data_IF_244192686331
#
_entry.id   IF_244192686331
#
_cell.length_a   1.000
_cell.length_b   1.000
_cell.length_c   1.000
_cell.angle_alpha   90.00
_cell.angle_beta   90.00
_cell.angle_gamma   90.00
#
_symmetry.space_group_name_H-M   'P 1'
#
loop_
_entity.id
_entity.type
_entity.pdbx_description
1 polymer ?
#
# COMPACT_ATOMS: atom_id res chain seq x y z
N UNK A 1 -23.20 27.57 -4.38
CA UNK A 1 -23.82 26.83 -5.48
C UNK A 1 -22.75 26.10 -6.14
N UNK A 2 -23.08 25.13 -7.05
CA UNK A 2 -22.09 23.73 -8.03
C UNK A 2 -20.97 24.65 -8.54
N UNK A 3 -20.50 25.83 -8.63
CA UNK A 3 -19.48 26.50 -9.21
C UNK A 3 -18.40 27.19 -8.03
N UNK A 4 -19.02 27.37 -6.64
CA UNK A 4 -17.98 27.63 -5.78
C UNK A 4 -17.69 26.33 -5.08
N UNK A 5 -18.55 24.99 -5.48
CA UNK A 5 -17.87 23.86 -5.07
C UNK A 5 -17.50 22.93 -5.92
N UNK A 6 -17.25 24.00 -7.06
CA UNK A 6 -16.42 23.13 -8.47
C UNK A 6 -14.92 23.76 -7.95
N UNK A 7 -14.94 24.97 -7.96
CA UNK A 7 -13.73 25.81 -7.55
C UNK A 7 -13.02 25.50 -6.12
N UNK A 8 -13.34 24.80 -5.07
CA UNK A 8 -13.19 24.17 -4.06
C UNK A 8 -12.61 22.87 -4.26
N UNK A 9 -13.42 22.21 -4.79
CA UNK A 9 -12.55 20.21 -5.72
C UNK A 9 -11.67 20.88 -6.32
N UNK A 10 -11.24 21.81 -6.95
CA UNK A 10 -9.98 21.77 -8.27
C UNK A 10 -9.09 22.42 -7.11
N UNK A 11 -9.64 23.58 -6.19
CA UNK A 11 -8.52 24.01 -4.95
C UNK A 11 -7.98 22.55 -4.15
N UNK A 12 -8.97 21.88 -3.81
CA UNK A 12 -8.16 20.73 -3.15
C UNK A 12 -7.54 19.31 -3.82
N UNK A 13 -6.99 19.86 -5.55
CA UNK A 13 -6.61 19.16 -5.67
C UNK A 13 -7.25 17.91 -6.42
N UNK A 14 -8.10 18.00 -6.12
CA UNK A 14 -9.30 16.80 -7.14
C UNK A 14 -9.37 17.19 -8.77
N UNK A 15 -9.03 15.50 -9.32
CA UNK A 15 -8.82 15.93 -10.77
C UNK A 15 -10.31 16.43 -11.91
N UNK A 16 -10.34 17.23 -12.59
CA UNK A 16 -11.32 17.63 -13.47
C UNK A 16 -12.11 16.53 -13.67
N UNK A 17 -12.02 15.89 -14.52
CA UNK A 17 -12.97 14.66 -14.70
C UNK A 17 -13.78 14.11 -13.39
N UNK A 18 -12.92 13.98 -12.45
CA UNK A 18 -13.87 13.49 -11.29
C UNK A 18 -14.41 14.26 -10.65
N UNK A 19 -14.12 15.97 -10.60
CA UNK A 19 -15.02 17.09 -10.42
C UNK A 19 -15.85 16.82 -11.30
N UNK A 20 -16.15 16.67 -12.46
CA UNK A 20 -17.21 16.69 -13.40
C UNK A 20 -18.62 15.87 -12.69
N UNK A 21 -17.85 14.35 -12.82
CA UNK A 21 -18.64 13.38 -12.57
C UNK A 21 -19.07 13.75 -11.04
N UNK A 22 -18.22 14.26 -9.80
CA UNK A 22 -18.80 14.46 -8.88
C UNK A 22 -20.26 15.53 -8.73
N UNK A 23 -20.20 17.05 -9.35
CA UNK A 23 -21.29 17.43 -9.82
C UNK A 23 -22.77 16.67 -10.44
N UNK A 24 -22.14 16.43 -11.62
CA UNK A 24 -23.28 15.58 -12.04
C UNK A 24 -23.96 14.64 -10.87
N UNK A 25 -23.30 13.73 -10.35
CA UNK A 25 -24.22 13.13 -9.23
C UNK A 25 -25.03 13.51 -8.10
N UNK A 26 -24.67 14.83 -8.01
CA UNK A 26 -25.32 16.20 -6.80
C UNK A 26 -26.22 16.51 -7.28
N UNK A 27 -27.38 16.39 -6.64
CA UNK A 27 -28.56 17.00 -6.40
C UNK A 27 -29.12 17.97 -7.36
N UNK A 28 -29.88 18.16 -8.28
CA UNK A 28 -30.25 19.32 -9.45
C UNK A 28 -30.65 20.54 -8.09
N UNK A 29 -30.34 20.73 -6.79
CA UNK A 29 -31.02 22.04 -5.96
C UNK A 29 -29.70 23.11 -5.65
N UNK A 30 -30.36 24.52 -6.00
CA UNK A 30 -29.57 25.41 -5.84
C UNK A 30 -28.62 25.59 -4.75
N UNK A 31 -28.90 24.87 -3.50
CA UNK A 31 -27.76 25.14 -2.60
C UNK A 31 -27.43 23.27 -2.23
N UNK A 32 -26.25 23.00 -2.49
CA UNK A 32 -25.81 21.70 -2.16
C UNK A 32 -25.46 21.35 -0.87
N UNK A 33 -26.20 20.10 0.09
CA UNK A 33 -26.09 20.56 1.37
C UNK A 33 -24.43 19.49 1.59
N UNK A 34 -23.92 19.58 2.61
CA UNK A 34 -22.89 19.49 3.03
C UNK A 34 -22.89 17.19 3.10
N UNK A 35 -23.78 17.13 3.54
CA UNK A 35 -24.22 15.46 3.53
C UNK A 35 -24.80 15.02 2.19
N UNK A 36 -24.84 16.07 1.50
CA UNK A 36 -24.98 15.22 -0.35
C UNK A 36 -23.41 15.53 -1.08
N UNK A 37 -22.76 16.00 -0.96
CA UNK A 37 -21.46 15.89 -1.64
C UNK A 37 -21.33 14.94 -0.56
N UNK A 38 -21.11 14.46 1.23
CA UNK A 38 -20.55 13.32 1.29
C UNK A 38 -21.22 12.15 1.12
N UNK A 39 -22.40 12.11 0.71
CA UNK A 39 -23.03 10.92 0.32
C UNK A 39 -22.17 10.13 -0.95
N UNK A 40 -22.17 11.48 -2.28
CA UNK A 40 -21.68 11.41 -3.13
C UNK A 40 -19.73 10.76 -3.34
N UNK A 41 -19.05 11.18 -2.29
CA UNK A 41 -17.69 11.08 -2.63
C UNK A 41 -17.93 10.05 -1.35
N UNK A 42 -18.83 9.64 -0.14
CA UNK A 42 -18.49 8.03 -0.05
C UNK A 42 -19.16 6.74 -1.01
N UNK A 43 -19.90 7.10 -2.03
CA UNK A 43 -20.20 6.19 -2.99
C UNK A 43 -18.64 5.45 -3.97
N UNK A 44 -17.96 6.51 -4.06
CA UNK A 44 -16.58 6.24 -4.40
C UNK A 44 -15.82 4.95 -3.88
N UNK A 45 -15.85 5.01 -2.47
CA UNK A 45 -15.40 3.89 -1.27
C UNK A 45 -16.00 2.55 -1.49
N UNK A 46 -17.53 2.74 -2.02
CA UNK A 46 -18.23 1.56 -2.12
C UNK A 46 -17.76 0.07 -2.89
N UNK A 47 -17.20 -0.34 -2.63
CA UNK A 47 -16.55 -1.50 -3.12
C UNK A 47 -16.12 -3.04 -2.66
N UNK A 48 -16.64 -4.01 -3.22
CA UNK A 48 -16.09 -4.78 -2.78
C UNK A 48 -14.76 -5.96 -2.40
N UNK A 49 -14.81 -5.46 -0.75
CA UNK A 49 -13.43 -6.35 -0.64
C UNK A 49 -12.96 -7.22 -0.77
N UNK A 50 -12.26 -8.12 -1.25
CA UNK A 50 -12.29 -10.02 -1.53
C UNK A 50 -11.66 -10.30 -0.52
N UNK A 51 -12.60 -10.96 0.29
CA UNK A 51 -11.99 -11.90 1.68
C UNK A 51 -11.30 -13.00 1.53
N UNK A 52 -10.07 -12.97 1.81
CA UNK A 52 -9.38 -14.17 2.02
C UNK A 52 -9.33 -14.88 3.16
N UNK A 53 -10.26 -14.86 3.67
CA UNK A 53 -11.12 -15.06 5.06
C UNK A 53 -10.08 -16.21 5.87
N UNK A 54 -9.31 -17.40 4.98
CA UNK A 54 -9.02 -18.43 5.49
C UNK A 54 -7.54 -18.48 5.35
N UNK A 55 -6.77 -18.21 4.20
CA UNK A 55 -5.55 -18.31 4.20
C UNK A 55 -4.50 -18.21 5.63
N UNK A 56 -3.46 -19.25 5.44
CA UNK A 56 -2.86 -19.19 6.24
C UNK A 56 -1.08 -19.85 6.02
N UNK A 57 -0.35 -18.98 5.72
CA UNK A 57 0.15 -18.01 6.26
C UNK A 57 -0.88 -16.44 4.84
N UNK A 58 -1.13 -15.38 5.73
CA UNK A 58 -1.95 -14.71 4.83
C UNK A 58 -0.98 -13.49 4.31
N UNK A 59 0.14 -13.37 2.93
CA UNK A 59 1.05 -12.57 2.90
C UNK A 59 0.74 -11.69 2.10
N UNK A 60 1.15 -10.76 2.52
CA UNK A 60 1.02 -9.27 1.85
C UNK A 60 2.13 -8.38 1.43
N UNK A 61 2.10 -8.18 0.12
CA UNK A 61 3.84 -6.98 -0.37
C UNK A 61 3.46 -5.49 -0.48
N UNK A 62 4.04 -4.65 0.81
CA UNK A 62 3.87 -3.25 0.85
C UNK A 62 4.99 -2.88 -0.40
N UNK A 63 4.48 -2.28 -1.46
CA UNK A 63 5.00 -1.73 -2.27
C UNK A 63 4.54 -0.26 -2.50
N UNK A 64 5.58 0.83 -2.92
CA UNK A 64 5.61 2.31 -3.43
C UNK A 64 7.09 2.80 -3.53
N UNK A 65 6.63 4.00 -4.31
CA UNK A 65 8.27 4.92 -3.87
C UNK A 65 8.89 4.82 -2.93
N UNK A 66 10.30 5.15 -2.65
CA UNK A 66 10.73 5.45 -1.96
C UNK A 66 10.40 6.79 -0.65
N UNK A 67 10.37 7.06 0.47
CA UNK A 67 9.75 7.80 1.03
C UNK A 67 8.35 8.00 1.78
N UNK A 68 7.87 7.09 0.27
CA UNK A 68 6.10 7.17 0.74
C UNK A 68 5.43 6.47 2.29
N UNK A 69 6.98 5.99 2.77
CA UNK A 69 6.23 5.74 4.48
C UNK A 69 6.40 3.90 4.21
N UNK A 70 6.71 2.89 3.21
CA UNK A 70 6.51 1.52 2.98
C UNK A 70 6.70 0.82 4.42
N UNK A 71 7.98 1.36 5.06
CA UNK A 71 8.97 0.47 5.98
C UNK A 71 8.02 1.01 7.42
N UNK A 72 7.32 2.11 7.49
CA UNK A 72 6.59 2.79 8.70
C UNK A 72 5.37 1.71 8.67
N UNK A 73 4.99 1.68 7.66
CA UNK A 73 3.48 1.43 7.08
C UNK A 73 2.86 -0.05 7.43
N UNK A 74 4.43 -0.77 6.96
CA UNK A 74 4.52 -2.40 7.50
C UNK A 74 4.75 -2.49 8.98
N UNK A 75 5.26 -1.53 9.95
CA UNK A 75 5.66 -1.78 10.91
C UNK A 75 4.18 -1.45 11.90
N UNK A 76 3.29 -0.57 11.15
CA UNK A 76 2.36 -0.17 11.48
C UNK A 76 0.86 -1.49 11.39
N UNK A 77 1.03 -1.70 10.66
CA UNK A 77 0.26 -2.81 9.80
C UNK A 77 0.56 -4.64 10.81
N UNK A 78 1.61 -4.63 11.02
CA UNK A 78 2.48 -5.91 11.81
C UNK A 78 1.93 -5.37 13.62
N UNK A 79 1.78 -4.23 13.89
CA UNK A 79 1.58 -3.91 15.42
C UNK A 79 0.07 -4.12 15.33
N UNK A 80 -0.59 -3.63 14.93
CA UNK A 80 -1.98 -3.64 14.38
C UNK A 80 -2.50 -5.15 14.04
N UNK A 81 -1.98 -5.86 13.67
CA UNK A 81 -2.32 -7.51 13.43
C UNK A 81 -1.82 -8.51 14.94
N UNK A 82 -0.83 -8.15 15.19
CA UNK A 82 -0.29 -8.78 16.86
C UNK A 82 -1.64 -8.29 17.44
N UNK A 83 -2.07 -6.70 17.83
CA UNK A 83 -2.85 -6.41 18.92
C UNK A 83 -4.09 -7.00 18.70
N UNK A 84 -4.29 -7.22 17.12
CA UNK A 84 -5.59 -8.44 17.16
C UNK A 84 -5.62 -9.89 17.35
N UNK A 85 -4.33 -10.13 17.77
CA UNK A 85 -4.23 -11.17 18.68
C UNK A 85 -3.62 -12.39 17.28
N UNK A 86 -3.37 -11.88 16.18
CA UNK A 86 -2.52 -12.97 14.99
C UNK A 86 -0.76 -12.76 15.02
N UNK A 87 -0.27 -13.88 14.63
CA UNK A 87 1.24 -13.64 14.96
C UNK A 87 1.46 -13.26 13.39
N UNK A 88 2.68 -12.88 13.50
CA UNK A 88 3.33 -11.83 12.39
C UNK A 88 4.81 -12.37 12.05
N UNK A 89 4.91 -12.27 10.80
CA UNK A 89 6.51 -12.25 10.49
C UNK A 89 6.89 -11.21 9.74
N UNK A 90 8.03 -10.25 9.22
CA UNK A 90 8.15 -9.20 8.31
C UNK A 90 9.42 -10.16 7.71
N UNK A 91 9.17 -9.76 6.60
CA UNK A 91 10.42 -9.62 5.28
C UNK A 91 11.41 -8.56 4.82
N UNK A 92 12.27 -8.41 4.78
CA UNK A 92 12.74 -6.85 4.81
C UNK A 92 13.61 -7.02 3.21
N UNK A 93 13.15 -7.06 2.58
CA UNK A 93 13.17 -6.95 0.97
C UNK A 93 13.70 -5.72 0.20
N UNK A 94 13.85 -4.87 1.16
CA UNK A 94 14.62 -3.42 0.38
C UNK A 94 16.19 -3.86 0.26
N UNK A 95 16.75 -4.75 0.35
CA UNK A 95 18.07 -4.96 0.17
C UNK A 95 19.26 -4.14 -0.07
N UNK A 96 19.06 -3.20 -0.88
CA UNK A 96 19.83 -2.28 -1.57
C UNK A 96 19.74 -1.07 -0.83
N UNK A 97 18.86 -0.88 0.27
CA UNK A 97 18.81 0.17 1.06
C UNK A 97 19.21 -0.02 2.43
N UNK A 98 20.46 0.25 3.10
CA UNK A 98 20.57 -1.04 4.28
C UNK A 98 20.27 0.04 5.60
N UNK A 99 19.60 1.26 5.73
CA UNK A 99 19.12 1.99 5.79
C UNK A 99 17.64 1.40 6.19
N UNK A 100 16.87 1.15 5.35
CA UNK A 100 15.76 0.68 5.38
C UNK A 100 15.24 -0.74 6.33
N UNK A 101 16.86 -1.87 5.69
CA UNK A 101 16.36 -3.02 6.55
C UNK A 101 16.85 -3.07 7.97
N UNK A 102 17.54 -2.35 8.25
CA UNK A 102 17.97 -1.66 9.66
C UNK A 102 16.61 -1.36 10.25
N UNK A 103 16.17 -0.32 9.86
CA UNK A 103 14.87 0.97 10.18
C UNK A 103 14.09 -0.51 10.39
N UNK A 104 13.66 -1.54 9.69
CA UNK A 104 12.78 -2.63 9.96
C UNK A 104 13.13 -3.12 10.77
N UNK A 105 14.43 -4.22 11.20
CA UNK A 105 15.10 -4.33 12.40
C UNK A 105 14.54 -4.03 13.61
N UNK A 106 14.63 -2.73 13.73
CA UNK A 106 14.88 -1.95 14.91
C UNK A 106 13.05 -1.82 15.23
N UNK A 107 12.22 -1.92 14.06
CA UNK A 107 10.58 -1.91 14.44
C UNK A 107 10.24 -3.71 15.15
N UNK A 108 10.87 -4.77 14.31
CA UNK A 108 10.63 -6.09 14.88
C UNK A 108 11.02 -6.02 16.23
N UNK A 109 12.30 -6.07 16.28
CA UNK A 109 12.89 -5.65 18.00
C UNK A 109 11.83 -5.17 18.75
N UNK A 110 11.44 -3.58 18.49
CA UNK A 110 10.28 -3.05 19.72
C UNK A 110 9.37 -3.96 19.23
N UNK A 111 8.78 -4.48 18.70
CA UNK A 111 7.03 -4.87 18.06
C UNK A 111 7.22 -6.16 18.67
N UNK A 112 8.75 -7.02 19.12
CA UNK A 112 9.01 -8.48 19.50
C UNK A 112 8.55 -9.31 18.86
N UNK A 113 8.60 -9.15 17.06
CA UNK A 113 7.98 -9.60 16.03
C UNK A 113 9.76 -10.40 15.53
N UNK A 114 8.94 -11.73 14.82
CA UNK A 114 10.41 -12.60 13.53
C UNK A 114 10.82 -11.60 12.89
N UNK A 115 11.77 -11.47 12.04
CA UNK A 115 12.36 -11.08 11.42
C UNK A 115 13.23 -11.88 9.69
N UNK A 116 12.34 -11.75 8.75
CA UNK A 116 13.70 -12.31 7.70
C UNK A 116 14.12 -11.54 7.53
N UNK A 117 15.64 -11.18 7.23
CA UNK A 117 16.78 -10.28 6.73
C UNK A 117 17.85 -10.53 6.70
N UNK A 118 18.45 -9.99 5.50
CA UNK A 118 20.11 -10.53 4.90
C UNK A 118 20.79 -9.40 4.78
N UNK A 119 21.71 -9.84 4.66
CA UNK A 119 23.01 -8.76 4.26
C UNK A 119 22.62 -7.72 2.56
N UNK A 120 22.76 -6.49 2.31
CA UNK A 120 22.87 -5.71 1.75
C UNK A 120 23.53 -6.18 0.44
N UNK A 121 22.46 -5.91 -0.66
CA UNK A 121 22.86 -6.50 -2.00
C UNK A 121 21.97 -7.73 -2.31
N UNK A 122 21.66 -8.53 -1.20
CA UNK A 122 21.36 -10.11 -1.42
C UNK A 122 20.17 -10.04 -2.57
N UNK A 123 19.67 -11.14 -3.19
CA UNK A 123 18.24 -10.99 -3.87
C UNK A 123 16.89 -11.20 -2.80
N UNK A 124 16.57 -9.67 -2.85
CA UNK A 124 15.13 -9.62 -2.12
C UNK A 124 14.21 -11.09 -2.51
N UNK A 125 13.97 -11.42 -3.68
CA UNK A 125 13.23 -12.71 -3.69
C UNK A 125 14.01 -13.75 -2.94
N UNK A 126 14.51 -14.11 -3.01
CA UNK A 126 15.09 -15.64 -1.51
C UNK A 126 14.40 -14.61 0.19
N UNK A 127 14.85 -13.20 -0.07
CA UNK A 127 14.31 -12.74 1.69
C UNK A 127 12.86 -13.24 1.49
N UNK A 128 12.10 -13.25 0.39
CA UNK A 128 10.45 -13.17 0.13
C UNK A 128 10.12 -14.40 0.47
N UNK A 129 11.15 -15.90 -0.30
CA UNK A 129 10.56 -17.25 -0.26
C UNK A 129 10.87 -17.72 1.27
N UNK A 130 12.07 -17.01 1.44
CA UNK A 130 12.40 -17.53 3.36
C UNK A 130 11.64 -16.96 3.98
N UNK A 131 10.83 -16.07 4.37
CA UNK A 131 10.01 -15.26 4.92
C UNK A 131 8.63 -16.15 4.72
N UNK A 132 8.14 -16.71 3.35
CA UNK A 132 7.13 -17.28 3.43
C UNK A 132 7.22 -18.40 3.68
N UNK A 133 8.37 -19.16 3.46
CA UNK A 133 8.66 -21.04 3.94
C UNK A 133 8.64 -21.09 5.28
N UNK A 134 9.27 -20.30 6.15
CA UNK A 134 9.07 -19.75 7.27
C UNK A 134 7.68 -19.60 8.30
N UNK A 135 7.20 -18.58 7.62
CA UNK A 135 5.72 -18.42 8.09
C UNK A 135 4.68 -19.46 8.10
N UNK A 136 5.03 -20.45 6.71
CA UNK A 136 4.35 -21.57 6.71
C UNK A 136 4.49 -22.58 7.59
N UNK A 137 6.18 -23.04 7.47
CA UNK A 137 6.36 -23.82 8.81
C UNK A 137 6.35 -23.73 10.18
N UNK A 138 6.12 -22.32 10.45
CA UNK A 138 5.74 -22.13 11.76
C UNK A 138 4.38 -21.69 11.96
N UNK A 139 3.18 -22.14 11.37
CA UNK A 139 2.20 -21.95 11.61
C UNK A 139 1.92 -20.59 11.88
N UNK A 140 2.75 -19.30 10.75
CA UNK A 140 2.00 -17.84 11.34
C UNK A 140 0.92 -17.39 10.88
N UNK A 141 0.24 -16.10 10.97
CA UNK A 141 -1.32 -15.95 10.59
C UNK A 141 -0.85 -14.90 9.39
N UNK A 142 0.29 -14.36 9.40
CA UNK A 142 0.40 -12.82 8.77
C UNK A 142 2.00 -12.49 8.63
N UNK A 143 2.13 -12.73 7.00
CA UNK A 143 3.27 -12.39 6.55
C UNK A 143 3.39 -10.88 6.00
N UNK A 144 4.07 -9.95 6.27
CA UNK A 144 4.73 -8.38 5.80
C UNK A 144 5.47 -8.28 5.04
N UNK A 145 6.13 -8.22 3.60
CA UNK A 145 6.72 -7.64 3.13
C UNK A 145 6.74 -7.00 2.34
N UNK A 146 7.99 -5.96 3.62
CA UNK A 146 8.69 -4.20 2.69
C UNK A 146 9.52 -4.78 1.53
N UNK A 147 9.18 -3.75 0.56
CA UNK A 147 9.79 -3.84 -0.39
C UNK A 147 10.36 -2.45 -1.19
N UNK A 148 11.71 -2.64 -2.02
CA UNK A 148 12.17 -1.68 -2.43
C UNK A 148 11.38 -0.86 -3.42
N UNK A 149 11.48 0.48 -3.87
CA UNK A 149 10.59 1.83 -4.27
C UNK A 149 11.35 2.71 -5.34
N UNK A 150 12.67 2.38 -6.09
CA UNK A 150 13.63 3.05 -6.79
C UNK A 150 12.88 2.93 -7.97
N UNK A 151 11.77 4.10 -8.19
CA UNK A 151 10.85 4.42 -9.25
C UNK A 151 12.18 5.07 -10.66
N UNK A 152 13.15 5.12 -10.26
CA UNK A 152 13.94 6.18 -11.43
C UNK A 152 14.70 4.62 -12.05
N UNK A 153 14.91 3.69 -11.36
CA UNK A 153 14.61 2.90 -12.63
C UNK A 153 13.60 1.80 -12.66
N UNK A 154 12.31 1.91 -13.44
CA UNK A 154 11.43 1.24 -14.00
C UNK A 154 11.45 -0.14 -13.98
N UNK A 155 12.58 -0.47 -15.39
CA UNK A 155 12.74 -1.77 -15.66
C UNK A 155 13.00 -2.41 -14.27
N UNK A 156 14.14 -2.59 -13.83
CA UNK A 156 14.77 -3.36 -12.69
C UNK A 156 13.89 -3.44 -11.67
N UNK A 157 13.04 -2.13 -11.62
CA UNK A 157 12.21 -2.33 -10.35
C UNK A 157 10.63 -3.64 -10.28
N UNK A 158 9.98 -3.17 -12.14
CA UNK A 158 9.38 -3.86 -13.06
C UNK A 158 9.38 -5.04 -12.21
N UNK A 159 10.86 -5.82 -12.86
CA UNK A 159 11.06 -7.20 -12.74
C UNK A 159 11.77 -7.60 -11.32
N UNK A 160 12.15 -7.11 -10.59
CA UNK A 160 12.37 -7.20 -9.32
C UNK A 160 11.00 -7.57 -8.26
N UNK A 161 9.76 -6.86 -8.57
CA UNK A 161 8.87 -7.08 -8.29
C UNK A 161 8.00 -8.42 -8.73
N UNK A 162 7.76 -8.63 -10.11
CA UNK A 162 7.20 -9.85 -10.66
C UNK A 162 8.21 -11.04 -10.50
N UNK A 163 9.90 -10.65 -10.04
CA UNK A 163 10.13 -11.65 -9.35
C UNK A 163 9.48 -12.49 -7.94
N UNK A 164 9.48 -10.88 -7.42
CA UNK A 164 9.43 -11.19 -5.05
C UNK A 164 7.89 -12.23 -5.94
N UNK A 165 6.50 -11.68 -6.40
CA UNK A 165 5.43 -12.44 -6.59
C UNK A 165 5.26 -13.02 -7.44
N UNK A 166 5.77 -13.97 -8.21
CA UNK A 166 6.12 -15.17 -8.72
C UNK A 166 6.90 -16.14 -7.66
N UNK A 167 7.96 -15.85 -6.98
CA UNK A 167 8.36 -16.70 -5.95
C UNK A 167 7.59 -16.33 -4.36
N UNK A 168 6.83 -15.92 -4.36
CA UNK A 168 5.53 -15.73 -3.02
C UNK A 168 4.81 -16.93 -3.42
N UNK A 169 4.30 -16.98 -4.77
CA UNK A 169 3.30 -18.04 -4.98
C UNK A 169 4.33 -19.47 -5.46
N UNK A 170 5.30 -19.48 -5.36
CA UNK A 170 5.99 -20.57 -5.16
C UNK A 170 6.38 -21.46 -3.97
N UNK A 171 6.53 -20.46 -3.01
CA UNK A 171 6.50 -20.10 -1.86
C UNK A 171 5.25 -21.11 -0.99
N UNK A 172 4.17 -20.60 -1.22
CA UNK A 172 2.61 -20.61 -1.35
C UNK A 172 1.87 -20.21 -2.32
N UNK A 173 1.31 -21.36 -2.51
CA UNK A 173 0.15 -20.88 -4.02
C UNK A 173 -0.67 -19.96 -3.23
N UNK A 174 -0.82 -18.81 -4.63
CA UNK A 174 -2.03 -17.72 -4.34
C UNK A 174 -1.32 -16.62 -3.76
N UNK A 175 0.08 -16.64 -2.76
CA UNK A 175 0.83 -15.80 -2.63
C UNK A 175 1.45 -15.10 -3.49
N UNK A 176 1.31 -13.68 -3.19
CA UNK A 176 0.93 -12.99 -2.44
C UNK A 176 -0.52 -12.32 -2.63
N UNK A 177 -1.21 -12.53 -1.42
CA UNK A 177 -3.01 -12.31 -1.29
C UNK A 177 -2.83 -11.41 -1.19
N UNK A 178 -2.06 -10.24 -1.17
CA UNK A 178 -2.70 -8.76 -1.05
C UNK A 178 -1.51 -7.93 -1.64
N UNK A 179 -1.53 -7.05 -2.45
CA UNK A 179 -0.34 -6.62 -2.77
C UNK A 179 -0.96 -4.96 -2.77
N UNK A 180 -0.43 -3.61 -1.49
CA UNK A 180 -0.75 -2.95 -1.16
C UNK A 180 0.54 -1.78 -1.60
N UNK A 181 -0.28 -0.87 -2.14
CA UNK A 181 0.63 0.46 -2.94
C UNK A 181 0.70 1.27 -1.61
N UNK A 182 1.62 1.99 -1.23
CA UNK A 182 1.35 3.27 -0.09
C UNK A 182 1.73 4.46 -0.88
N UNK A 183 0.93 4.93 -0.68
CA UNK A 183 1.05 6.69 -1.11
C UNK A 183 1.60 7.59 -0.23
N UNK A 184 1.84 8.57 -0.75
CA UNK A 184 2.38 10.17 0.06
C UNK A 184 1.43 11.16 -0.31
N UNK A 185 0.60 11.50 0.36
CA UNK A 185 -0.28 12.25 0.39
C UNK A 185 -0.21 13.34 -0.03
N UNK A 186 1.01 14.16 -0.18
CA UNK A 186 2.11 14.93 -0.55
C UNK A 186 2.30 15.65 -1.77
N UNK A 187 2.00 14.30 -2.34
CA UNK A 187 2.46 14.31 -3.62
C UNK A 187 1.13 14.58 -4.36
N UNK A 188 0.09 14.78 -4.45
CA UNK A 188 -0.45 15.19 -5.13
C UNK A 188 -1.04 13.89 -6.22
N UNK A 189 -1.43 14.70 -7.19
CA UNK A 189 -1.47 13.87 -8.66
C UNK A 189 -0.42 12.54 -8.87
N UNK A 190 1.03 13.25 -8.66
CA UNK A 190 2.00 12.45 -9.12
C UNK A 190 1.76 11.01 -8.34
N UNK A 191 1.13 10.92 -7.47
CA UNK A 191 0.49 9.39 -6.28
C UNK A 191 -0.61 8.71 -7.01
N UNK A 192 -0.89 9.56 -7.67
CA UNK A 192 -2.17 8.42 -8.69
C UNK A 192 -1.41 8.35 -10.25
N UNK A 193 -0.12 8.89 -10.90
CA UNK A 193 0.09 8.14 -11.98
C UNK A 193 0.95 7.11 -11.46
N UNK A 194 1.57 7.28 -9.39
CA UNK A 194 2.53 6.25 -9.25
C UNK A 194 1.99 4.98 -9.10
N UNK A 195 0.62 4.94 -8.27
CA UNK A 195 -0.69 3.73 -8.21
C UNK A 195 -0.78 2.77 -9.59
N UNK A 196 -1.21 3.87 -10.96
CA UNK A 196 -1.39 3.54 -12.21
C UNK A 196 -0.15 2.93 -12.68
N UNK A 197 1.19 3.20 -12.66
CA UNK A 197 2.52 2.60 -13.15
C UNK A 197 2.49 1.36 -12.31
N UNK A 198 2.80 1.76 -10.70
CA UNK A 198 2.69 0.19 -10.44
C UNK A 198 1.73 -1.33 -10.61
N UNK A 199 0.52 -0.81 -10.71
CA UNK A 199 -1.21 -1.47 -11.22
C UNK A 199 -0.83 -2.07 -12.74
N UNK A 200 0.22 -1.41 -13.25
CA UNK A 200 0.82 -1.85 -14.51
C UNK A 200 1.70 -3.21 -14.77
N UNK A 201 2.47 -3.27 -13.46
CA UNK A 201 3.76 -4.07 -13.24
C UNK A 201 2.69 -5.46 -12.53
N UNK A 202 2.15 -4.71 -11.52
CA UNK A 202 1.62 -5.86 -10.40
C UNK A 202 0.59 -5.19 -10.11
N UNK A 203 -1.10 -5.90 -10.47
CA UNK A 203 -2.52 -6.01 -10.26
C UNK A 203 -2.12 -5.64 -8.53
N UNK A 204 -2.76 -4.22 -8.11
CA UNK A 204 -2.54 -3.99 -6.96
C UNK A 204 -3.99 -4.38 -6.41
N UNK A 205 -4.13 -4.75 -4.93
CA UNK A 205 -5.44 -5.00 -4.36
C UNK A 205 -5.86 -3.91 -3.29
N UNK A 206 -4.88 -3.21 -3.01
CA UNK A 206 -5.40 -2.17 -1.98
C UNK A 206 -4.34 -1.02 -1.75
N UNK A 207 -4.35 0.14 -1.34
CA UNK A 207 -4.18 1.64 -1.34
C UNK A 207 -3.91 1.58 0.42
N UNK A 208 -2.90 2.18 0.77
CA UNK A 208 -2.60 3.26 2.00
C UNK A 208 -2.00 4.66 1.48
N UNK A 209 -2.74 5.15 1.96
CA UNK A 209 -2.39 7.02 2.35
C UNK A 209 -1.76 7.48 3.57
N UNK A 210 -0.64 7.80 3.53
CA UNK A 210 0.46 8.35 4.29
C UNK A 210 0.10 9.72 4.47
N UNK A 211 0.49 10.39 5.55
CA UNK A 211 1.23 11.89 5.46
C UNK A 211 -0.29 13.06 5.18
N UNK A 212 -1.56 12.26 5.50
CA UNK A 212 -2.61 13.07 5.42
C UNK A 212 -2.21 14.09 6.12
N UNK A 213 -2.06 14.70 7.32
CA UNK A 213 -1.84 15.42 8.58
C UNK A 213 -1.13 16.28 7.82
N UNK A 214 -0.18 16.22 6.76
CA UNK A 214 0.89 17.16 5.98
C UNK A 214 0.19 17.92 5.05
N UNK A 215 -1.01 17.89 4.37
CA UNK A 215 -1.58 18.30 2.97
C UNK A 215 -2.58 18.69 3.37
N UNK A 216 -3.06 20.18 2.60
CA UNK A 216 -4.31 20.40 2.25
C UNK A 216 -5.04 19.89 0.78
N UNK A 217 -4.18 19.69 0.10
CA UNK A 217 -4.34 19.09 -1.25
C UNK A 217 -4.61 17.20 -1.07
N UNK A 218 -5.31 16.94 -0.64
CA UNK A 218 -5.62 15.37 -0.69
C UNK A 218 -6.90 15.39 -1.38
N UNK A 219 -7.25 15.82 -2.18
CA UNK A 219 -8.33 15.67 -3.61
C UNK A 219 -8.01 14.91 -4.41
N UNK A 220 -6.82 14.63 -4.45
CA UNK A 220 -5.85 13.96 -5.58
C UNK A 220 -6.41 12.26 -5.48
N UNK A 221 -6.62 12.03 -4.31
CA UNK A 221 -6.12 10.55 -3.73
C UNK A 221 -7.65 10.24 -3.25
#
# INVERSE_FOLDING_TARGET
SKEILEEMLLEADVGYELVEEILEKLPAKKLVAKDDLKGVLKSYFDYEITKHADEKPFVELIIGVNGAGKTTTTAKLANLYKNSGQSVILGACDTFRAGAVEQLKKWAQILNLPIVATAQGHDPAAVAFDTVSSASAKNIDRVLIDTAGRLQNQKNLAAELEKIVRICDRAKSGAPHRKIIVLDATQGNHSVAQARAFNEIVKLDGIIITKLDGTPKGGAL
#
